data_IF_446120550475
#
_entry.id   IF_446120550475
#
_cell.length_a   1.000
_cell.length_b   1.000
_cell.length_c   1.000
_cell.angle_alpha   90.00
_cell.angle_beta   90.00
_cell.angle_gamma   90.00
#
_symmetry.space_group_name_H-M   'P 1'
#
loop_
_entity.id
_entity.type
_entity.pdbx_description
1 polymer ?
#
# COMPACT_ATOMS: atom_id res chain seq x y z
N UNK A 1 30.10 -19.03 -39.66
CA UNK A 1 30.81 -18.04 -38.65
C UNK A 1 31.51 -18.91 -37.61
N UNK A 2 32.49 -18.43 -36.79
CA UNK A 2 33.21 -19.53 -35.92
C UNK A 2 32.33 -19.97 -34.92
N UNK A 3 32.33 -21.26 -34.52
CA UNK A 3 31.53 -21.64 -33.17
C UNK A 3 32.79 -21.30 -31.97
N UNK A 4 32.73 -20.61 -31.20
CA UNK A 4 33.48 -19.94 -29.98
C UNK A 4 33.68 -20.82 -28.69
N UNK A 5 32.15 -22.33 -28.98
CA UNK A 5 32.41 -22.94 -28.21
C UNK A 5 33.02 -24.10 -28.11
N UNK A 6 33.87 -23.97 -29.47
CA UNK A 6 35.01 -25.44 -29.88
C UNK A 6 36.29 -25.02 -29.57
N UNK A 7 36.95 -25.87 -29.09
CA UNK A 7 38.69 -25.12 -28.79
C UNK A 7 39.14 -25.21 -30.27
N UNK A 8 38.96 -26.38 -30.84
CA UNK A 8 39.93 -26.35 -32.24
C UNK A 8 39.65 -25.22 -33.03
N UNK A 9 38.28 -24.67 -33.17
CA UNK A 9 37.61 -23.75 -33.90
C UNK A 9 38.43 -22.10 -33.24
N UNK A 10 38.80 -22.10 -32.24
CA UNK A 10 39.27 -20.79 -31.57
C UNK A 10 40.80 -20.63 -31.65
N UNK A 11 41.12 -21.95 -31.65
CA UNK A 11 42.99 -21.97 -32.34
C UNK A 11 43.19 -21.93 -33.75
N UNK A 12 41.98 -22.21 -34.61
CA UNK A 12 42.19 -21.38 -36.47
C UNK A 12 41.99 -20.27 -36.59
N UNK A 13 41.73 -19.21 -35.30
CA UNK A 13 41.36 -18.12 -35.83
C UNK A 13 42.97 -17.04 -35.75
N UNK A 14 42.85 -16.50 -36.46
CA UNK A 14 43.78 -15.07 -36.99
C UNK A 14 43.37 -14.29 -36.25
N UNK A 15 44.20 -13.30 -35.91
CA UNK A 15 44.01 -11.94 -35.50
C UNK A 15 43.52 -11.10 -36.21
N UNK A 16 42.55 -10.41 -36.15
CA UNK A 16 41.89 -9.26 -37.57
C UNK A 16 42.44 -8.05 -37.74
N UNK A 17 42.45 -7.40 -38.55
CA UNK A 17 42.60 -6.00 -38.74
C UNK A 17 41.79 -4.75 -37.95
N UNK A 18 42.65 -3.99 -37.24
CA UNK A 18 41.78 -3.25 -35.96
C UNK A 18 41.40 -4.40 -34.65
N UNK A 19 42.32 -5.50 -34.78
CA UNK A 19 42.26 -6.12 -33.30
C UNK A 19 40.68 -6.29 -32.94
N UNK A 20 40.05 -6.49 -34.37
CA UNK A 20 37.97 -7.22 -33.93
C UNK A 20 37.87 -7.91 -33.79
N UNK A 21 36.74 -8.45 -32.24
CA UNK A 21 37.08 -9.69 -31.78
C UNK A 21 36.17 -10.75 -32.85
N UNK A 22 36.04 -11.99 -32.79
CA UNK A 22 35.05 -12.59 -33.72
C UNK A 22 33.85 -12.79 -32.36
N UNK A 23 32.64 -12.65 -33.17
CA UNK A 23 31.66 -12.30 -32.38
C UNK A 23 30.46 -13.86 -32.47
N UNK A 24 29.86 -14.46 -31.47
CA UNK A 24 29.35 -15.37 -31.88
C UNK A 24 27.89 -14.95 -30.64
N UNK A 25 26.60 -14.98 -31.10
CA UNK A 25 25.34 -14.69 -30.59
C UNK A 25 25.33 -15.53 -29.79
N UNK A 26 24.65 -14.85 -28.37
CA UNK A 26 24.14 -15.43 -26.96
C UNK A 26 22.64 -15.62 -27.21
N UNK A 27 21.91 -14.80 -27.97
CA UNK A 27 20.65 -14.18 -27.50
C UNK A 27 20.58 -12.74 -28.11
N UNK A 28 19.06 -12.08 -28.43
CA UNK A 28 18.94 -11.36 -29.31
C UNK A 28 19.80 -10.04 -28.05
N UNK A 29 20.67 -9.10 -28.80
CA UNK A 29 20.76 -8.26 -28.49
C UNK A 29 22.65 -8.70 -27.27
N UNK A 30 22.94 -9.75 -27.21
CA UNK A 30 23.82 -10.09 -26.51
C UNK A 30 24.66 -11.29 -27.56
N UNK A 31 26.19 -10.59 -27.22
CA UNK A 31 26.95 -11.16 -28.26
C UNK A 31 27.93 -11.84 -27.41
N UNK A 32 29.16 -12.50 -27.57
CA UNK A 32 30.12 -13.06 -26.78
C UNK A 32 31.33 -12.63 -27.92
N UNK A 33 32.27 -12.62 -27.81
CA UNK A 33 33.49 -12.02 -28.81
C UNK A 33 34.84 -12.67 -28.51
N UNK A 34 35.71 -13.14 -28.77
CA UNK A 34 36.74 -13.99 -28.89
C UNK A 34 38.29 -13.10 -29.65
N UNK A 35 39.19 -12.86 -29.48
CA UNK A 35 40.23 -12.25 -29.97
C UNK A 35 41.26 -12.75 -29.51
N UNK A 36 41.41 -13.71 -30.89
CA UNK A 36 43.34 -14.34 -30.65
C UNK A 36 44.37 -13.94 -30.07
N UNK A 37 45.61 -13.76 -29.32
CA UNK A 37 46.18 -13.49 -28.93
C UNK A 37 47.44 -13.19 -30.26
N UNK A 38 48.04 -12.42 -30.34
CA UNK A 38 49.16 -12.70 -31.79
C UNK A 38 50.39 -13.02 -31.51
N UNK A 39 50.75 -13.29 -30.05
CA UNK A 39 51.57 -14.51 -29.80
C UNK A 39 50.75 -16.44 -29.76
N UNK A 40 50.33 -16.43 -30.62
CA UNK A 40 49.57 -17.85 -31.25
C UNK A 40 49.49 -18.53 -29.73
N UNK A 41 48.98 -18.07 -28.73
CA UNK A 41 48.56 -19.22 -27.67
C UNK A 41 47.48 -18.12 -26.85
N UNK A 42 46.62 -18.78 -26.68
CA UNK A 42 45.17 -18.06 -25.95
C UNK A 42 44.50 -16.85 -26.55
N UNK A 43 43.28 -15.85 -26.10
CA UNK A 43 43.15 -14.74 -26.37
C UNK A 43 42.45 -14.46 -25.77
N UNK A 44 41.47 -12.89 -25.87
CA UNK A 44 41.03 -11.86 -25.01
C UNK A 44 39.39 -12.41 -24.96
N UNK A 45 38.65 -12.39 -24.06
CA UNK A 45 37.34 -12.68 -24.45
C UNK A 45 36.47 -10.90 -24.34
N UNK A 46 35.27 -11.15 -24.98
CA UNK A 46 34.49 -9.38 -24.88
C UNK A 46 33.25 -10.21 -25.07
N UNK A 47 32.66 -8.89 -24.27
CA UNK A 47 31.05 -8.87 -24.53
C UNK A 47 30.75 -8.11 -25.44
N UNK A 48 29.78 -7.93 -25.65
CA UNK A 48 28.87 -7.02 -26.20
C UNK A 48 27.38 -7.25 -26.12
N UNK A 49 27.04 -5.82 -26.15
CA UNK A 49 25.31 -5.48 -25.56
C UNK A 49 25.00 -4.13 -26.46
N UNK A 50 23.62 -4.80 -27.18
CA UNK A 50 23.35 -3.99 -28.17
C UNK A 50 21.67 -2.90 -26.48
N UNK A 51 21.98 -2.05 -26.52
CA UNK A 51 21.09 -0.86 -25.71
C UNK A 51 19.91 -0.14 -26.68
N UNK A 52 18.66 -0.98 -26.62
CA UNK A 52 17.94 -0.20 -27.33
C UNK A 52 17.30 1.22 -27.17
N UNK A 53 17.44 1.44 -25.84
CA UNK A 53 17.06 3.04 -25.52
C UNK A 53 18.16 3.77 -25.67
N UNK A 54 19.53 3.57 -26.20
CA UNK A 54 20.14 4.25 -26.80
C UNK A 54 20.81 4.12 -28.26
N UNK A 55 20.08 3.00 -28.69
CA UNK A 55 20.10 2.60 -30.00
C UNK A 55 22.00 2.63 -30.39
N UNK A 56 22.75 1.79 -29.20
CA UNK A 56 24.37 1.88 -28.92
C UNK A 56 24.37 0.30 -28.74
N UNK A 57 25.86 -0.05 -29.23
CA UNK A 57 26.43 -1.43 -28.79
C UNK A 57 26.90 -0.68 -27.38
N UNK A 58 27.25 -1.47 -26.43
CA UNK A 58 28.06 -1.64 -25.19
C UNK A 58 28.82 -2.42 -25.50
N UNK A 59 30.73 -2.49 -25.04
CA UNK A 59 31.50 -3.23 -25.28
C UNK A 59 32.55 -3.59 -23.86
N UNK A 60 32.21 -4.61 -23.58
CA UNK A 60 33.12 -5.19 -22.15
C UNK A 60 34.71 -6.36 -22.10
N UNK A 61 35.56 -5.88 -21.64
CA UNK A 61 36.43 -6.65 -21.55
C UNK A 61 36.41 -7.99 -20.48
N UNK A 62 36.11 -9.06 -20.77
CA UNK A 62 35.99 -10.14 -20.18
C UNK A 62 37.58 -10.42 -19.42
N UNK A 63 37.94 -10.21 -20.06
CA UNK A 63 39.65 -11.06 -19.60
C UNK A 63 40.13 -12.00 -20.45
N UNK A 64 41.12 -13.43 -20.42
CA UNK A 64 41.60 -14.74 -20.57
C UNK A 64 41.25 -15.67 -20.66
N UNK A 65 40.95 -15.54 -18.87
CA UNK A 65 40.17 -16.91 -17.98
C UNK A 65 41.65 -17.83 -18.30
N UNK A 66 42.48 -17.69 -17.57
CA UNK A 66 44.00 -18.39 -17.87
C UNK A 66 44.40 -19.53 -16.94
N UNK A 67 43.40 -19.56 -15.63
CA UNK A 67 43.32 -20.53 -14.95
C UNK A 67 42.53 -21.84 -15.23
N UNK A 68 41.41 -21.31 -16.31
CA UNK A 68 40.45 -22.34 -16.19
C UNK A 68 40.80 -23.45 -17.95
N UNK A 69 40.10 -24.61 -17.58
CA UNK A 69 40.21 -25.44 -18.89
C UNK A 69 39.49 -25.21 -20.37
N UNK A 70 40.22 -25.34 -21.24
CA UNK A 70 39.48 -24.57 -22.74
C UNK A 70 38.19 -24.72 -22.82
N UNK A 71 36.79 -25.70 -22.06
CA UNK A 71 35.59 -25.99 -22.19
C UNK A 71 35.14 -24.63 -21.17
N UNK A 72 35.70 -25.63 -20.11
CA UNK A 72 35.20 -23.70 -18.95
C UNK A 72 35.45 -22.31 -19.31
N UNK A 73 36.52 -21.82 -20.17
CA UNK A 73 36.53 -21.09 -20.70
C UNK A 73 35.38 -20.06 -21.37
N UNK A 74 35.17 -20.99 -22.46
CA UNK A 74 33.79 -20.40 -22.82
C UNK A 74 32.64 -20.47 -22.15
N UNK A 75 32.30 -21.60 -21.21
CA UNK A 75 31.12 -21.46 -20.26
C UNK A 75 31.40 -20.33 -18.90
N UNK A 76 32.38 -20.17 -18.95
CA UNK A 76 32.59 -18.85 -17.92
C UNK A 76 32.41 -17.41 -18.57
N UNK A 77 32.75 -17.05 -19.85
CA UNK A 77 32.97 -16.00 -20.95
C UNK A 77 31.61 -15.75 -21.11
N UNK A 78 30.37 -16.86 -21.58
CA UNK A 78 29.34 -16.92 -21.90
C UNK A 78 28.24 -16.21 -20.77
N UNK A 79 28.74 -17.17 -18.97
CA UNK A 79 28.57 -16.46 -18.26
C UNK A 79 28.43 -15.12 -17.58
N UNK A 80 29.96 -14.50 -18.35
CA UNK A 80 30.12 -13.09 -17.64
C UNK A 80 29.27 -12.36 -18.74
N UNK A 81 29.19 -12.47 -20.08
CA UNK A 81 28.80 -11.82 -21.00
C UNK A 81 27.23 -11.71 -20.72
N UNK A 82 26.27 -12.80 -20.35
CA UNK A 82 25.02 -12.62 -20.14
C UNK A 82 24.80 -11.95 -19.17
N UNK A 83 25.34 -12.21 -17.29
CA UNK A 83 25.08 -11.58 -16.60
C UNK A 83 25.57 -10.19 -16.53
N UNK A 84 26.57 -9.50 -17.50
CA UNK A 84 26.98 -8.13 -18.07
C UNK A 84 26.22 -7.92 -18.80
N UNK A 85 25.23 -8.45 -19.96
CA UNK A 85 24.21 -8.35 -20.81
C UNK A 85 22.83 -7.69 -20.08
N UNK A 86 22.63 -8.46 -18.52
CA UNK A 86 21.74 -7.60 -17.86
C UNK A 86 21.56 -6.54 -17.16
N UNK A 87 23.02 -6.18 -16.56
CA UNK A 87 23.79 -5.19 -16.00
C UNK A 87 23.36 -3.95 -16.81
N UNK A 88 24.00 -3.95 -18.16
CA UNK A 88 23.29 -3.17 -18.99
C UNK A 88 22.02 -3.07 -19.87
N UNK A 89 21.39 -4.05 -19.83
CA UNK A 89 20.04 -3.81 -20.11
C UNK A 89 19.21 -3.35 -18.81
N UNK A 90 19.59 -3.36 -17.56
CA UNK A 90 18.99 -2.52 -16.58
C UNK A 90 19.51 -1.00 -16.13
N UNK A 91 20.16 -0.48 -16.71
CA UNK A 91 20.60 0.33 -16.65
C UNK A 91 21.58 1.25 -15.97
N UNK A 92 22.59 -0.28 -16.03
CA UNK A 92 23.54 0.11 -14.83
C UNK A 92 23.53 -0.55 -13.88
N UNK A 93 22.50 -0.99 -13.32
CA UNK A 93 22.27 -1.33 -12.06
C UNK A 93 22.51 -3.06 -11.84
N UNK A 94 23.11 -3.61 -11.06
CA UNK A 94 23.28 -4.64 -11.08
C UNK A 94 22.04 -5.65 -10.64
N UNK A 95 20.83 -6.17 -11.12
CA UNK A 95 19.73 -6.65 -10.42
C UNK A 95 20.17 -6.95 -9.12
N UNK A 96 19.71 -6.79 -8.75
CA UNK A 96 19.62 -7.55 -6.90
C UNK A 96 18.95 -8.89 -7.23
N UNK A 97 19.97 -10.31 -6.97
CA UNK A 97 19.21 -11.41 -7.31
C UNK A 97 18.19 -11.30 -5.90
N UNK A 98 17.17 -11.33 -6.13
CA UNK A 98 15.64 -11.62 -5.46
C UNK A 98 15.68 -12.73 -5.21
N UNK A 99 16.67 -13.14 -3.79
CA UNK A 99 16.57 -15.03 -3.56
C UNK A 99 16.03 -15.51 -2.31
N UNK A 100 15.56 -14.29 -1.60
CA UNK A 100 15.44 -14.60 -0.04
C UNK A 100 13.58 -14.07 -0.20
N UNK A 101 13.01 -13.96 0.50
CA UNK A 101 11.52 -13.77 0.95
C UNK A 101 12.11 -12.05 1.79
N UNK A 102 12.77 -11.67 2.40
CA UNK A 102 14.17 -10.45 2.95
C UNK A 102 14.05 -9.66 1.60
N UNK A 103 14.76 -10.21 0.88
CA UNK A 103 14.60 -9.16 -1.24
C UNK A 103 13.73 -8.60 -1.43
N UNK A 104 12.79 -10.14 -1.50
CA UNK A 104 11.52 -9.79 -1.94
C UNK A 104 10.60 -8.64 -1.40
N UNK A 105 10.62 -8.34 -0.54
CA UNK A 105 9.94 -7.65 0.67
C UNK A 105 10.64 -6.53 0.14
N UNK A 106 12.07 -6.13 0.13
CA UNK A 106 12.71 -4.47 0.49
C UNK A 106 12.82 -4.52 -1.36
N UNK A 107 12.63 -5.31 -2.23
CA UNK A 107 12.01 -4.82 -4.15
C UNK A 107 10.97 -4.44 -3.74
N UNK A 108 9.93 -4.97 -3.45
CA UNK A 108 8.34 -4.03 -2.97
C UNK A 108 8.29 -3.22 -2.29
N UNK A 109 9.29 -3.02 -1.53
CA UNK A 109 9.13 -1.71 -0.88
C UNK A 109 9.90 -0.50 -1.48
N UNK A 110 10.43 -0.87 -2.53
CA UNK A 110 11.53 0.46 -3.38
C UNK A 110 9.95 0.40 -4.44
N UNK A 111 9.39 0.07 -4.74
CA UNK A 111 8.82 -0.18 -6.23
C UNK A 111 7.49 0.51 -5.34
N UNK A 112 6.85 0.24 -4.08
CA UNK A 112 5.63 0.55 -3.38
C UNK A 112 5.87 1.52 -2.07
N UNK A 113 6.93 2.04 -1.74
CA UNK A 113 7.57 2.77 -0.51
C UNK A 113 5.99 3.18 0.42
N UNK A 114 6.18 3.34 1.62
CA UNK A 114 4.50 3.31 2.55
C UNK A 114 5.21 2.69 4.20
N UNK A 115 4.92 3.87 4.75
CA UNK A 115 4.91 3.61 6.45
C UNK A 115 4.89 2.58 6.68
N UNK A 116 3.18 2.06 6.23
CA UNK A 116 2.71 0.91 6.88
C UNK A 116 3.72 -0.47 6.43
N UNK A 117 4.01 -0.52 5.37
CA UNK A 117 4.65 -1.69 4.96
C UNK A 117 6.21 -1.78 5.48
N UNK A 118 7.04 -0.66 5.58
CA UNK A 118 7.61 -0.26 5.77
C UNK A 118 7.90 -0.99 7.96
N UNK A 119 6.90 -0.25 8.22
CA UNK A 119 6.45 -0.88 9.60
C UNK A 119 6.21 -2.20 10.33
N UNK A 120 5.73 -2.98 9.06
CA UNK A 120 5.54 -4.39 8.94
C UNK A 120 6.96 -4.88 9.01
N UNK A 121 7.64 -4.85 7.61
CA UNK A 121 9.04 -5.19 7.51
C UNK A 121 9.71 -5.25 8.79
N UNK A 122 10.15 -3.89 9.24
CA UNK A 122 10.96 -3.73 10.58
C UNK A 122 10.65 -4.61 11.77
N UNK A 123 9.60 -4.93 11.87
CA UNK A 123 8.53 -5.28 13.24
C UNK A 123 8.79 -6.96 13.03
N UNK A 124 8.18 -7.40 11.86
CA UNK A 124 7.56 -8.85 11.50
C UNK A 124 8.26 -10.14 10.80
N UNK A 125 9.07 -9.19 10.04
CA UNK A 125 9.99 -9.73 8.76
C UNK A 125 11.42 -9.93 9.06
N UNK A 126 12.26 -8.27 9.31
CA UNK A 126 13.45 -8.10 8.78
C UNK A 126 14.17 -9.31 9.75
N UNK A 127 13.80 -9.42 10.88
CA UNK A 127 14.22 -10.39 12.17
C UNK A 127 14.15 -11.28 12.36
N UNK A 128 12.90 -11.85 11.70
CA UNK A 128 12.12 -13.05 11.75
C UNK A 128 12.88 -14.41 10.80
N UNK A 129 12.61 -15.31 11.28
CA UNK A 129 13.47 -16.67 10.44
C UNK A 129 12.92 -16.99 9.31
N UNK A 130 12.04 -16.37 8.77
CA UNK A 130 10.85 -16.02 7.48
C UNK A 130 11.63 -15.30 6.95
N UNK A 131 12.46 -14.01 6.93
CA UNK A 131 13.61 -13.21 5.91
C UNK A 131 14.74 -13.82 5.51
N UNK A 132 15.40 -14.93 5.78
CA UNK A 132 16.34 -15.77 5.36
C UNK A 132 15.72 -16.82 4.74
N UNK A 133 14.79 -17.20 4.68
CA UNK A 133 14.13 -18.64 3.85
C UNK A 133 14.49 -18.18 2.17
N UNK A 134 15.25 -19.16 1.29
CA UNK A 134 15.39 -19.05 -0.06
C UNK A 134 14.00 -19.00 -0.87
N UNK A 135 13.50 -18.50 -2.06
CA UNK A 135 12.12 -18.36 -2.72
C UNK A 135 12.13 -19.84 -3.15
N UNK A 136 13.07 -20.51 -3.53
CA UNK A 136 12.84 -21.64 -3.93
C UNK A 136 12.27 -22.60 -2.90
N UNK A 137 13.28 -22.45 -2.01
CA UNK A 137 12.84 -23.72 -0.92
C UNK A 137 11.65 -22.95 0.57
N UNK A 138 10.73 -21.63 -0.13
CA UNK A 138 9.98 -21.60 0.48
C UNK A 138 8.58 -22.49 0.33
N UNK A 139 7.67 -22.86 1.42
CA UNK A 139 7.07 -23.81 1.67
C UNK A 139 5.79 -23.73 3.03
N UNK A 140 4.61 -23.98 2.90
CA UNK A 140 3.74 -23.84 3.75
C UNK A 140 3.86 -23.51 5.20
N UNK A 141 5.04 -24.79 5.66
CA UNK A 141 5.51 -24.64 7.05
C UNK A 141 6.33 -23.45 7.44
N UNK A 142 6.62 -22.51 6.44
CA UNK A 142 7.44 -21.60 7.21
C UNK A 142 6.52 -20.35 6.74
N UNK A 143 5.37 -20.03 6.24
CA UNK A 143 4.77 -18.80 6.26
C UNK A 143 3.39 -19.50 7.37
N UNK A 144 3.28 -20.83 7.77
CA UNK A 144 2.30 -20.58 9.11
C UNK A 144 3.28 -20.41 10.11
N UNK A 145 4.52 -20.90 10.34
CA UNK A 145 5.57 -20.72 11.52
C UNK A 145 5.72 -19.06 11.47
N UNK A 146 5.70 -18.26 10.67
CA UNK A 146 5.70 -17.09 10.88
C UNK A 146 4.57 -16.30 10.92
N UNK A 147 3.11 -17.02 10.46
CA UNK A 147 1.67 -16.25 10.89
C UNK A 147 1.27 -16.97 12.55
N UNK A 148 1.77 -17.63 12.79
CA UNK A 148 1.49 -18.30 14.17
C UNK A 148 2.56 -16.95 14.91
N UNK A 149 3.38 -16.67 14.85
CA UNK A 149 4.14 -16.08 15.71
C UNK A 149 3.83 -13.68 15.23
N UNK A 150 3.29 -13.85 14.34
CA UNK A 150 2.82 -12.75 14.16
C UNK A 150 1.13 -12.88 14.73
N UNK A 151 0.78 -13.66 15.17
CA UNK A 151 -0.75 -13.90 15.66
C UNK A 151 -0.14 -13.80 17.44
N UNK A 152 0.56 -14.14 18.39
CA UNK A 152 1.07 -14.24 19.29
C UNK A 152 1.75 -13.17 19.54
N UNK A 153 2.52 -12.08 18.48
CA UNK A 153 2.95 -10.85 19.24
C UNK A 153 2.20 -9.59 19.37
N UNK A 154 2.09 -9.52 20.64
CA UNK A 154 1.17 -8.43 20.56
C UNK A 154 0.66 -7.09 20.14
N UNK A 155 -0.39 -6.20 19.82
CA UNK A 155 -0.30 -5.26 18.99
C UNK A 155 -0.23 -4.12 19.83
N UNK A 156 0.81 -3.61 19.38
CA UNK A 156 0.77 -1.59 19.97
C UNK A 156 -0.07 -0.69 19.86
N UNK A 157 -0.56 -0.45 21.20
CA UNK A 157 -1.77 0.74 21.27
C UNK A 157 -1.00 2.06 21.28
N UNK A 158 -0.16 2.24 22.06
CA UNK A 158 0.84 3.59 22.13
C UNK A 158 2.13 3.77 22.56
N UNK A 159 2.62 4.51 22.45
CA UNK A 159 4.12 4.90 23.12
C UNK A 159 3.80 5.83 23.84
N UNK A 160 4.21 6.23 24.86
CA UNK A 160 4.17 7.56 25.93
C UNK A 160 5.60 7.80 25.48
N UNK A 161 5.57 8.98 26.04
CA UNK A 161 7.18 10.30 25.55
C UNK A 161 8.43 9.30 27.00
N UNK A 162 8.00 8.46 27.72
CA UNK A 162 8.87 7.96 28.93
C UNK A 162 9.33 6.75 27.90
N UNK A 163 9.01 6.49 26.89
CA UNK A 163 8.95 4.78 26.33
C UNK A 163 7.92 3.69 26.86
N UNK A 164 7.52 4.12 27.14
CA UNK A 164 6.03 2.48 27.88
C UNK A 164 5.56 2.51 26.92
N UNK A 165 5.42 1.32 26.40
CA UNK A 165 4.45 0.67 25.57
C UNK A 165 3.47 -0.05 26.34
N UNK A 166 2.11 0.43 26.18
CA UNK A 166 1.04 -0.01 25.90
C UNK A 166 0.85 -1.08 25.02
N UNK A 167 0.43 -2.34 24.84
CA UNK A 167 0.52 -3.57 24.14
C UNK A 167 -1.21 -4.24 24.43
N UNK A 168 -1.57 -5.09 23.83
CA UNK A 168 -2.92 -5.58 23.60
C UNK A 168 -2.72 -6.54 22.98
N UNK A 169 -3.98 -8.20 22.90
CA UNK A 169 -3.77 -9.16 22.56
C UNK A 169 -3.51 -8.60 20.41
N UNK A 170 -3.60 -8.88 19.48
CA UNK A 170 -3.57 -8.99 18.30
C UNK A 170 -5.21 -9.48 17.68
N UNK A 171 -5.95 -8.74 17.26
CA UNK A 171 -6.67 -9.11 16.38
C UNK A 171 -6.47 -9.70 15.49
N UNK A 172 -7.42 -10.40 15.10
CA UNK A 172 -7.66 -11.05 13.73
C UNK A 172 -7.89 -10.12 12.75
N UNK A 173 -8.30 -8.74 12.50
CA UNK A 173 -7.81 -8.12 11.67
C UNK A 173 -6.60 -7.42 11.86
N UNK A 174 -6.11 -6.99 12.71
CA UNK A 174 -4.63 -6.42 12.65
C UNK A 174 -3.89 -7.46 11.95
N UNK A 175 -3.94 -8.78 12.29
CA UNK A 175 -2.73 -9.72 11.78
C UNK A 175 -3.09 -9.52 10.06
N UNK A 176 -4.39 -10.01 9.68
CA UNK A 176 -4.80 -9.36 8.27
C UNK A 176 -4.23 -8.36 7.55
N UNK A 177 -4.22 -7.08 8.04
CA UNK A 177 -3.60 -6.30 7.26
C UNK A 177 -2.32 -6.65 7.65
N UNK A 178 -1.99 -6.77 8.66
CA UNK A 178 0.07 -6.80 8.55
C UNK A 178 0.20 -8.00 7.87
N UNK A 179 -0.45 -9.09 7.48
CA UNK A 179 -0.38 -9.76 5.91
C UNK A 179 0.21 -9.53 4.93
N UNK A 180 -0.74 -8.20 4.63
CA UNK A 180 -0.67 -8.00 3.11
C UNK A 180 0.61 -7.62 2.64
N UNK A 181 0.97 -6.60 3.22
CA UNK A 181 2.63 -6.45 2.91
C UNK A 181 3.29 -7.68 2.07
N UNK A 182 3.29 -8.76 3.25
CA UNK A 182 4.51 -10.04 2.62
C UNK A 182 3.71 -10.61 1.71
N UNK A 183 2.40 -10.75 1.42
CA UNK A 183 1.57 -10.87 0.21
C UNK A 183 1.83 -10.47 -0.57
N UNK A 184 1.86 -9.54 -0.79
CA UNK A 184 1.91 -8.66 -2.05
C UNK A 184 3.79 -8.45 -2.04
N UNK A 185 4.47 -8.41 -1.63
CA UNK A 185 5.76 -9.03 -1.93
C UNK A 185 5.62 -10.37 -2.70
N UNK A 186 5.70 -11.88 -2.18
CA UNK A 186 5.70 -12.88 -2.60
C UNK A 186 5.33 -12.78 -3.94
N UNK A 187 3.29 -12.60 -4.11
CA UNK A 187 3.01 -12.17 -5.01
C UNK A 187 3.61 -10.99 -6.37
N UNK A 188 4.65 -10.34 -6.37
CA UNK A 188 5.20 -9.79 -7.41
C UNK A 188 6.47 -10.71 -7.86
N UNK A 189 7.09 -11.89 -7.13
CA UNK A 189 8.35 -12.33 -7.27
C UNK A 189 8.31 -14.00 -7.50
N UNK A 190 6.68 -14.46 -6.87
CA UNK A 190 6.37 -15.99 -7.05
C UNK A 190 5.50 -15.97 -8.11
N UNK A 191 5.50 -16.39 -9.56
CA UNK A 191 4.22 -16.54 -10.30
C UNK A 191 3.31 -17.89 -10.17
N UNK A 192 1.85 -17.95 -10.66
CA UNK A 192 1.82 -18.48 -10.59
C UNK A 192 1.86 -19.82 -11.58
N UNK A 193 2.01 -20.99 -11.45
CA UNK A 193 2.22 -22.16 -12.42
C UNK A 193 3.61 -22.47 -12.61
N UNK A 194 4.47 -21.39 -12.15
CA UNK A 194 5.97 -22.25 -11.93
C UNK A 194 5.94 -23.38 -11.25
N UNK A 195 7.10 -24.05 -11.11
CA UNK A 195 7.33 -25.17 -10.45
C UNK A 195 7.66 -24.46 -9.10
N UNK A 196 7.26 -25.26 -7.92
CA UNK A 196 7.72 -24.81 -6.53
C UNK A 196 6.95 -23.51 -6.04
N UNK A 197 6.12 -22.50 -6.61
CA UNK A 197 5.87 -21.80 -6.55
C UNK A 197 4.34 -21.21 -6.08
N UNK A 198 3.63 -22.91 -6.02
CA UNK A 198 2.29 -23.30 -5.51
C UNK A 198 2.08 -22.19 -4.69
N UNK A 199 0.49 -22.34 -4.99
CA UNK A 199 -0.35 -21.47 -3.82
C UNK A 199 0.06 -21.73 -2.27
N UNK A 200 0.93 -22.53 -2.36
CA UNK A 200 1.17 -23.15 -0.64
C UNK A 200 1.48 -21.32 0.61
N UNK A 201 1.81 -20.38 -0.66
CA UNK A 201 1.93 -18.92 0.43
C UNK A 201 0.40 -18.43 0.41
N UNK A 202 -0.49 -19.01 -0.39
CA UNK A 202 -1.37 -17.85 -0.89
C UNK A 202 -2.45 -18.61 0.64
N UNK A 203 -2.38 -19.74 0.52
CA UNK A 203 -3.04 -20.31 1.23
C UNK A 203 -2.86 -20.46 2.73
N UNK A 204 -1.26 -20.44 2.92
CA UNK A 204 -1.02 -19.71 4.36
C UNK A 204 -1.40 -18.34 5.06
N UNK A 205 -1.29 -17.58 4.11
CA UNK A 205 -1.45 -16.15 3.99
C UNK A 205 -2.97 -15.80 4.15
N UNK A 206 -3.90 -16.75 3.95
CA UNK A 206 -5.43 -16.74 3.19
C UNK A 206 -5.88 -15.84 5.03
N UNK A 207 -6.60 -14.53 4.47
CA UNK A 207 -6.95 -13.76 5.30
C UNK A 207 -7.95 -14.25 6.19
N UNK A 208 -7.95 -14.25 7.75
CA UNK A 208 -9.42 -14.62 8.01
C UNK A 208 -10.77 -13.94 7.86
N UNK A 209 -11.66 -14.99 7.81
CA UNK A 209 -13.06 -14.51 6.94
C UNK A 209 -13.97 -13.90 8.60
N UNK A 210 -14.46 -12.86 8.07
CA UNK A 210 -15.20 -11.86 9.72
C UNK A 210 -14.34 -11.50 10.34
N UNK A 211 -13.07 -11.30 10.13
CA UNK A 211 -12.49 -10.45 11.13
C UNK A 211 -12.91 -8.93 11.56
N UNK A 212 -13.42 -8.03 10.75
CA UNK A 212 -13.71 -6.97 10.77
C UNK A 212 -15.01 -7.00 11.66
N UNK A 213 -14.90 -6.09 13.24
CA UNK A 213 -15.74 -5.99 14.25
C UNK A 213 -16.92 -4.90 13.51
N UNK A 214 -17.96 -4.66 13.10
CA UNK A 214 -19.10 -4.02 13.10
C UNK A 214 -19.49 -3.03 14.17
N UNK A 215 -19.24 -1.74 13.87
CA UNK A 215 -19.55 -0.81 15.22
C UNK A 215 -21.11 -0.72 15.27
N UNK A 216 -21.69 -0.88 16.66
CA UNK A 216 -22.32 -0.81 16.73
C UNK A 216 -22.88 0.03 17.75
N UNK A 217 -22.03 1.15 18.15
CA UNK A 217 -22.28 2.45 19.05
C UNK A 217 -22.63 3.45 18.27
N UNK A 218 -24.10 3.91 18.58
CA UNK A 218 -24.86 4.71 18.03
C UNK A 218 -25.08 5.65 18.72
N UNK A 219 -24.96 6.84 18.53
CA UNK A 219 -25.31 8.36 19.74
C UNK A 219 -26.49 8.68 18.44
N UNK A 220 -27.58 8.75 19.46
CA UNK A 220 -29.07 9.57 19.06
C UNK A 220 -28.66 10.82 19.09
N UNK A 221 -29.81 12.04 18.83
CA UNK A 221 -30.22 13.02 18.39
C UNK A 221 -29.62 13.71 19.81
N UNK A 222 -30.35 13.65 21.00
CA UNK A 222 -30.19 14.24 22.05
C UNK A 222 -28.86 13.96 23.05
N UNK A 223 -28.27 12.87 22.69
CA UNK A 223 -27.03 12.37 22.92
C UNK A 223 -25.63 13.15 22.36
N UNK A 224 -26.11 13.27 21.03
CA UNK A 224 -25.50 14.22 20.26
C UNK A 224 -24.85 15.56 20.69
N UNK A 225 -26.37 16.02 21.29
CA UNK A 225 -26.58 17.71 21.78
C UNK A 225 -25.75 17.69 22.76
N UNK A 226 -25.96 16.60 24.17
CA UNK A 226 -25.26 16.90 25.02
C UNK A 226 -23.82 16.50 24.77
N UNK A 227 -23.45 16.06 23.66
CA UNK A 227 -22.31 15.57 23.69
C UNK A 227 -21.72 17.43 23.31
N UNK A 228 -21.87 17.96 22.43
CA UNK A 228 -22.10 19.68 21.56
C UNK A 228 -22.18 20.45 22.79
N UNK A 229 -22.91 20.08 24.26
CA UNK A 229 -22.64 21.30 25.49
C UNK A 229 -21.48 20.98 25.38
N UNK A 230 -21.15 19.89 25.67
CA UNK A 230 -20.01 19.51 26.50
C UNK A 230 -18.48 19.79 26.09
N UNK A 231 -18.39 20.17 24.41
CA UNK A 231 -17.21 20.96 24.27
C UNK A 231 -17.14 21.72 24.31
N UNK A 232 -15.66 21.82 24.53
CA UNK A 232 -14.80 23.85 24.35
C UNK A 232 -15.05 24.16 23.04
N UNK A 233 -15.10 25.31 22.91
CA UNK A 233 -15.45 26.55 22.07
C UNK A 233 -14.61 25.87 20.75
N UNK A 234 -13.42 25.68 20.55
CA UNK A 234 -12.65 25.76 19.58
C UNK A 234 -12.44 24.19 18.67
N UNK A 235 -13.33 23.21 19.90
CA UNK A 235 -13.42 21.93 18.88
C UNK A 235 -14.82 21.52 18.77
N UNK A 236 -16.05 22.87 19.20
CA UNK A 236 -17.09 22.16 18.82
C UNK A 236 -17.61 22.60 17.54
N UNK A 237 -17.23 23.71 16.88
CA UNK A 237 -17.80 23.44 15.14
C UNK A 237 -17.38 22.30 14.68
N UNK A 238 -15.99 21.97 15.01
CA UNK A 238 -15.92 20.54 13.94
C UNK A 238 -16.72 19.62 14.69
N UNK A 239 -16.84 19.28 15.79
CA UNK A 239 -17.42 17.84 16.39
C UNK A 239 -19.07 18.39 15.37
N UNK A 240 -19.65 19.93 15.90
CA UNK A 240 -21.08 19.76 15.10
C UNK A 240 -21.00 19.23 13.77
N UNK A 241 -20.06 19.68 12.91
CA UNK A 241 -19.88 19.51 11.63
C UNK A 241 -19.81 18.51 11.06
N UNK A 242 -19.00 17.23 11.88
CA UNK A 242 -19.15 15.54 12.15
C UNK A 242 -20.59 14.92 12.34
N UNK A 243 -21.28 15.95 13.46
CA UNK A 243 -22.71 15.49 13.59
C UNK A 243 -23.97 15.38 12.93
N UNK A 244 -23.19 16.79 11.48
CA UNK A 244 -24.58 16.78 10.68
C UNK A 244 -24.23 16.37 9.69
N UNK A 245 -22.82 16.13 9.11
CA UNK A 245 -22.32 15.13 7.40
C UNK A 245 -21.80 14.20 7.88
N UNK A 246 -22.30 13.02 6.92
CA UNK A 246 -21.54 11.35 6.75
C UNK A 246 -20.05 11.92 6.53
N UNK A 247 -19.22 12.69 6.66
CA UNK A 247 -18.34 12.63 5.80
C UNK A 247 -16.87 12.09 6.97
N UNK A 248 -15.99 11.44 6.45
CA UNK A 248 -14.76 10.69 6.73
C UNK A 248 -13.95 11.67 7.93
N UNK A 249 -13.65 12.00 9.13
CA UNK A 249 -13.47 13.08 9.91
C UNK A 249 -12.05 14.00 9.35
N UNK A 250 -11.37 13.21 8.23
CA UNK A 250 -10.17 13.60 7.64
C UNK A 250 -10.63 14.42 6.57
N UNK A 251 -11.91 13.91 6.25
CA UNK A 251 -12.21 14.56 4.72
C UNK A 251 -12.50 16.06 5.56
N UNK A 252 -13.42 16.02 6.27
CA UNK A 252 -13.61 17.15 6.96
C UNK A 252 -12.70 18.06 7.40
N UNK A 253 -11.97 17.78 8.23
CA UNK A 253 -10.89 18.08 8.61
C UNK A 253 -9.60 19.31 7.56
N UNK A 254 -10.19 18.50 6.11
CA UNK A 254 -9.27 18.79 5.08
C UNK A 254 -9.53 19.80 4.06
N UNK A 255 -10.80 20.67 4.76
CA UNK A 255 -11.83 21.11 4.05
C UNK A 255 -11.29 22.95 4.34
N UNK A 256 -11.30 23.58 3.03
CA UNK A 256 -10.68 24.73 3.13
C UNK A 256 -12.08 25.53 2.71
N UNK A 257 -11.87 27.08 2.80
CA UNK A 257 -13.29 28.02 2.96
C UNK A 257 -13.23 27.47 1.16
N UNK A 258 -12.05 28.00 0.40
CA UNK A 258 -12.91 27.75 -0.79
C UNK A 258 -13.77 26.68 -1.91
N UNK A 259 -13.56 25.31 -1.01
CA UNK A 259 -14.23 24.28 -1.12
C UNK A 259 -15.85 24.53 -0.76
N UNK A 260 -15.68 25.70 0.05
CA UNK A 260 -17.73 25.95 0.47
C UNK A 260 -17.82 26.91 -0.49
N UNK A 261 -19.05 27.25 -1.18
CA UNK A 261 -20.11 27.92 -1.87
C UNK A 261 -21.07 28.58 -1.34
N UNK A 262 -21.14 29.39 -0.67
CA UNK A 262 -22.14 29.82 0.07
C UNK A 262 -23.50 29.98 -0.85
N UNK A 263 -23.33 30.71 -2.15
CA UNK A 263 -24.14 30.88 -3.35
C UNK A 263 -25.17 29.60 -3.70
N UNK A 264 -24.39 28.39 -4.11
CA UNK A 264 -24.91 27.39 -4.38
C UNK A 264 -25.39 25.97 -3.06
N UNK A 265 -24.68 26.44 -1.88
CA UNK A 265 -24.91 25.66 -0.64
C UNK A 265 -24.46 24.37 -0.99
N UNK A 266 -22.67 24.35 -1.47
CA UNK A 266 -22.07 23.29 -2.03
C UNK A 266 -20.66 22.92 -1.55
N UNK A 267 -20.58 21.76 -0.77
CA UNK A 267 -19.06 21.53 -0.54
C UNK A 267 -18.78 21.27 -1.47
N UNK A 268 -17.34 20.99 -2.08
CA UNK A 268 -16.33 20.13 -2.38
C UNK A 268 -15.47 19.61 -1.81
N UNK A 269 -16.19 18.35 -1.31
CA UNK A 269 -14.63 17.25 -0.73
C UNK A 269 -13.82 16.83 -1.50
N UNK A 270 -12.82 17.32 -1.90
CA UNK A 270 -11.27 16.49 -2.14
C UNK A 270 -11.17 15.44 -2.26
N UNK A 271 -10.59 15.09 -3.24
CA UNK A 271 -10.25 13.20 -3.88
C UNK A 271 -9.93 12.62 -1.99
N UNK A 272 -11.23 11.55 -2.12
CA UNK A 272 -11.35 10.35 -1.18
C UNK A 272 -10.19 9.35 -2.05
N UNK A 273 -10.35 8.12 -0.81
CA UNK A 273 -9.42 6.96 -0.89
C UNK A 273 -9.69 6.91 -2.76
N UNK A 274 -10.16 6.62 -3.45
CA UNK A 274 -10.69 6.83 -4.43
C UNK A 274 -9.95 7.70 -5.58
N UNK A 275 -9.72 8.84 -5.31
CA UNK A 275 -8.84 9.69 -6.22
C UNK A 275 -9.93 10.91 -7.01
N UNK A 276 -11.56 10.62 -7.03
CA UNK A 276 -12.53 11.20 -7.27
C UNK A 276 -12.53 12.45 -6.23
N UNK A 277 -12.94 13.67 -6.74
CA UNK A 277 -13.40 14.97 -6.11
C UNK A 277 -15.48 14.43 -5.74
N UNK A 278 -15.81 15.09 -4.94
CA UNK A 278 -17.14 15.17 -4.91
C UNK A 278 -17.66 16.24 -4.56
N UNK A 279 -19.19 16.58 -4.97
CA UNK A 279 -19.65 17.28 -4.44
C UNK A 279 -21.24 17.24 -3.85
N UNK A 280 -21.21 17.88 -2.36
CA UNK A 280 -22.54 17.72 -1.83
C UNK A 280 -23.60 18.74 -1.56
N UNK A 281 -24.80 18.81 -1.98
CA UNK A 281 -25.39 20.08 -1.42
C UNK A 281 -25.92 19.89 -0.02
N UNK A 282 -25.86 20.96 0.89
CA UNK A 282 -25.92 21.16 2.30
C UNK A 282 -27.88 21.96 2.36
N UNK A 283 -28.26 21.21 2.86
CA UNK A 283 -29.28 21.90 3.71
C UNK A 283 -29.03 23.00 4.40
N UNK A 284 -29.93 24.42 4.18
CA UNK A 284 -30.33 26.05 4.11
C UNK A 284 -29.43 25.93 5.94
N UNK A 285 -29.79 25.17 6.99
CA UNK A 285 -29.12 25.85 8.22
C UNK A 285 -28.07 25.03 8.12
N UNK A 286 -27.54 23.86 7.85
CA UNK A 286 -26.29 23.88 7.44
C UNK A 286 -25.42 24.32 6.90
N UNK A 287 -25.56 24.90 5.71
CA UNK A 287 -24.76 26.19 5.08
C UNK A 287 -24.73 27.21 6.11
N UNK A 288 -25.81 27.85 7.07
CA UNK A 288 -25.59 28.95 7.30
C UNK A 288 -24.59 28.72 8.54
N UNK A 289 -24.42 27.56 8.86
CA UNK A 289 -23.76 27.25 9.85
C UNK A 289 -22.26 27.52 9.37
N UNK A 290 -22.02 26.63 8.07
CA UNK A 290 -20.67 26.80 7.45
C UNK A 290 -20.37 28.10 6.84
N UNK A 291 -21.01 28.97 6.62
CA UNK A 291 -20.98 30.43 6.05
C UNK A 291 -20.41 31.35 7.30
N UNK A 292 -21.06 30.96 8.60
CA UNK A 292 -20.28 31.26 10.20
C UNK A 292 -18.97 31.32 10.17
N UNK A 293 -18.91 30.14 9.59
CA UNK A 293 -17.18 29.10 10.08
C UNK A 293 -16.02 29.99 8.80
N UNK A 294 -16.56 30.27 7.72
CA UNK A 294 -15.58 30.79 6.72
C UNK A 294 -15.83 32.71 6.16
N UNK A 295 -16.14 33.14 7.15
CA UNK A 295 -16.66 34.99 7.23
C UNK A 295 -14.84 35.06 7.34
N UNK A 296 -14.80 35.92 7.06
CA UNK A 296 -13.63 37.27 6.80
C UNK A 296 -12.39 35.91 7.15
N UNK A 297 -12.20 35.15 6.41
CA UNK A 297 -10.93 33.47 6.33
C UNK A 297 -10.83 33.92 4.65
N UNK A 298 -9.57 33.90 4.71
CA UNK A 298 -8.46 33.79 3.51
C UNK A 298 -9.30 31.89 2.85
N UNK A 299 -9.12 32.40 1.19
CA UNK A 299 -9.52 31.01 0.93
C UNK A 299 -8.95 29.72 0.86
N UNK A 300 -7.41 29.98 1.29
CA UNK A 300 -6.80 28.73 1.67
C UNK A 300 -6.53 28.03 3.20
N UNK A 301 -7.36 28.89 3.95
CA UNK A 301 -7.57 28.63 5.61
C UNK A 301 -8.02 27.33 5.61
N UNK A 302 -8.33 26.35 6.48
CA UNK A 302 -8.84 25.35 6.93
C UNK A 302 -10.29 26.35 7.49
N UNK A 303 -11.81 25.65 6.89
CA UNK A 303 -13.06 25.55 7.97
C UNK A 303 -13.41 25.88 8.93
N UNK A 304 -12.73 24.38 9.74
CA UNK A 304 -12.73 24.74 10.80
C UNK A 304 -11.21 24.59 11.32
N UNK A 305 -10.72 25.27 12.29
CA UNK A 305 -9.05 25.36 12.56
C UNK A 305 -9.19 25.53 14.21
N UNK A 306 -7.82 24.71 14.88
CA UNK A 306 -8.00 24.63 16.16
C UNK A 306 -6.93 26.33 16.36
N UNK A 307 -6.74 26.20 17.87
CA UNK A 307 -6.22 27.43 17.84
C UNK A 307 -4.87 27.49 17.16
N UNK A 308 -4.92 28.35 16.83
CA UNK A 308 -3.63 28.90 15.77
C UNK A 308 -3.65 28.66 14.38
N UNK A 309 -5.08 28.47 13.73
CA UNK A 309 -5.52 28.43 12.60
C UNK A 309 -4.88 27.38 11.71
N UNK A 310 -4.38 26.25 12.54
CA UNK A 310 -4.11 25.40 12.06
C UNK A 310 -5.25 24.12 11.81
N UNK A 311 -5.36 23.34 10.86
CA UNK A 311 -6.22 22.18 10.36
C UNK A 311 -6.37 21.38 11.97
N UNK A 312 -7.37 20.12 11.95
CA UNK A 312 -7.72 19.53 12.36
C UNK A 312 -6.78 18.40 12.17
N UNK A 313 -6.41 16.85 13.04
CA UNK A 313 -5.80 15.86 11.95
C UNK A 313 -5.86 15.03 13.17
N UNK A 314 -5.69 13.83 12.76
CA UNK A 314 -6.19 12.40 13.66
C UNK A 314 -5.95 12.45 15.46
N UNK A 315 -4.76 12.94 15.65
CA UNK A 315 -4.27 13.36 17.05
C UNK A 315 -4.91 14.04 17.66
N UNK A 316 -4.86 15.38 16.85
CA UNK A 316 -5.66 16.59 17.34
C UNK A 316 -7.10 16.56 17.85
N UNK A 317 -8.02 15.98 17.55
CA UNK A 317 -9.69 15.86 17.96
C UNK A 317 -9.64 14.66 19.04
N UNK A 318 -9.07 13.82 18.97
CA UNK A 318 -8.76 12.79 20.12
C UNK A 318 -8.86 13.00 21.39
N UNK A 319 -8.45 14.37 21.63
CA UNK A 319 -8.43 14.43 23.01
C UNK A 319 -9.76 15.08 23.24
N UNK A 320 -9.74 16.32 22.62
CA UNK A 320 -11.49 17.08 22.95
C UNK A 320 -12.54 16.08 22.30
N UNK A 321 -12.89 15.43 21.80
CA UNK A 321 -13.58 14.53 22.03
C UNK A 321 -13.80 13.59 22.99
N UNK A 322 -12.77 13.08 23.39
CA UNK A 322 -12.78 12.25 24.54
C UNK A 322 -13.29 12.95 25.78
N UNK A 323 -12.71 14.41 26.06
CA UNK A 323 -12.99 14.96 26.98
C UNK A 323 -14.33 15.52 27.18
N UNK A 324 -15.17 15.54 25.98
CA UNK A 324 -16.41 16.21 25.48
C UNK A 324 -17.44 15.01 26.08
N UNK A 325 -16.82 13.55 25.30
CA UNK A 325 -17.99 12.05 25.87
C UNK A 325 -17.67 11.84 27.71
N UNK A 326 -16.41 12.48 27.89
CA UNK A 326 -16.44 12.14 29.92
C UNK A 326 -17.28 12.99 30.06
N UNK A 327 -17.37 14.44 30.25
CA UNK A 327 -18.02 15.36 30.40
C UNK A 327 -19.66 15.63 30.37
N UNK A 328 -20.05 14.72 29.42
CA UNK A 328 -21.38 14.36 28.78
C UNK A 328 -21.73 12.88 29.32
N UNK A 329 -21.08 12.21 30.12
CA UNK A 329 -21.20 11.07 30.74
C UNK A 329 -21.55 9.73 29.78
N UNK A 330 -20.73 9.98 28.34
CA UNK A 330 -21.09 9.16 27.00
C UNK A 330 -20.60 8.08 26.88
N UNK A 331 -20.41 6.61 26.22
CA UNK A 331 -20.26 5.73 26.54
C UNK A 331 -18.49 6.24 25.59
N UNK A 332 -17.18 5.51 26.78
CA UNK A 332 -16.11 5.71 26.44
C UNK A 332 -15.57 5.41 25.23
N UNK A 333 -16.12 4.14 23.99
CA UNK A 333 -15.81 4.12 23.14
C UNK A 333 -16.23 4.67 21.72
N UNK A 334 -16.46 6.29 22.44
CA UNK A 334 -17.50 7.03 21.10
C UNK A 334 -15.76 7.90 20.74
N UNK A 335 -15.77 8.08 19.21
CA UNK A 335 -14.96 8.51 18.68
C UNK A 335 -15.39 9.22 17.35
N UNK A 336 -14.67 10.02 16.87
CA UNK A 336 -15.15 10.49 15.47
C UNK A 336 -15.84 10.17 14.22
N UNK A 337 -15.53 8.62 14.46
CA UNK A 337 -16.31 7.63 13.60
C UNK A 337 -17.54 7.12 13.86
N UNK A 338 -17.73 7.49 15.35
CA UNK A 338 -19.21 6.69 16.27
C UNK A 338 -20.31 7.75 15.51
N UNK A 339 -19.43 9.94 15.66
CA UNK A 339 -20.53 10.47 15.29
C UNK A 339 -20.89 10.26 13.60
N UNK A 340 -19.81 9.92 12.75
CA UNK A 340 -20.44 9.62 11.25
C UNK A 340 -21.10 8.54 11.20
N UNK A 341 -21.05 7.40 12.00
CA UNK A 341 -21.93 6.18 12.18
C UNK A 341 -23.50 6.43 12.51
N UNK A 342 -23.60 7.33 13.30
CA UNK A 342 -24.83 7.79 13.92
C UNK A 342 -25.55 9.03 12.73
N UNK A 343 -24.78 9.61 12.07
CA UNK A 343 -25.22 10.28 10.79
C UNK A 343 -25.89 9.09 9.77
N UNK A 344 -24.94 8.51 9.25
CA UNK A 344 -25.32 7.37 8.14
C UNK A 344 -26.58 6.52 9.03
N UNK A 345 -26.40 6.21 10.10
CA UNK A 345 -27.55 5.51 10.57
C UNK A 345 -29.02 6.43 10.61
N UNK A 346 -29.29 7.63 11.05
CA UNK A 346 -29.82 8.43 10.73
C UNK A 346 -30.03 8.65 9.51
N UNK A 347 -29.62 8.98 8.48
CA UNK A 347 -30.08 8.80 6.85
C UNK A 347 -30.76 7.39 6.04
N UNK A 348 -30.53 6.27 7.15
CA UNK A 348 -30.96 4.88 6.11
C UNK A 348 -32.30 4.92 7.19
N UNK A 349 -32.32 5.11 8.45
CA UNK A 349 -33.70 5.24 8.82
C UNK A 349 -34.69 5.85 8.45
N UNK A 350 -34.15 7.45 7.87
CA UNK A 350 -34.63 8.58 7.09
C UNK A 350 -34.85 8.21 6.00
N UNK A 351 -35.03 6.26 5.43
CA UNK A 351 -35.61 5.83 4.46
C UNK A 351 -34.24 6.50 2.74
N UNK A 352 -33.36 7.33 3.39
CA UNK A 352 -32.67 7.75 2.16
C UNK A 352 -32.24 6.58 1.03
N UNK A 353 -32.23 5.71 -0.03
CA UNK A 353 -31.45 5.28 -1.27
C UNK A 353 -30.18 4.92 -0.85
N UNK A 354 -29.68 3.65 -0.60
CA UNK A 354 -28.66 3.70 0.04
C UNK A 354 -27.55 4.12 -1.20
N UNK A 355 -27.31 4.14 -2.69
CA UNK A 355 -26.81 4.54 -3.50
C UNK A 355 -26.81 6.09 -3.28
N UNK A 356 -27.89 7.21 -2.58
CA UNK A 356 -27.33 8.57 -2.16
C UNK A 356 -26.42 8.39 -0.95
N UNK A 357 -27.02 7.81 0.25
CA UNK A 357 -26.09 7.36 1.12
C UNK A 357 -24.69 7.01 1.05
N UNK A 358 -24.11 5.91 0.18
CA UNK A 358 -22.83 5.75 -0.12
C UNK A 358 -22.04 7.25 -1.12
N UNK A 359 -23.27 8.21 -1.63
CA UNK A 359 -22.53 9.10 -2.59
C UNK A 359 -22.27 10.21 -1.44
N UNK A 360 -23.16 10.32 -0.41
CA UNK A 360 -22.74 11.82 0.33
C UNK A 360 -21.83 11.37 1.19
N UNK A 361 -21.50 9.77 1.91
CA UNK A 361 -20.98 9.44 2.90
C UNK A 361 -19.45 9.38 2.06
N UNK A 362 -18.91 8.85 0.65
CA UNK A 362 -18.03 9.00 0.03
C UNK A 362 -17.72 7.48 0.49
N UNK A 363 -18.55 6.48 0.23
CA UNK A 363 -18.54 4.75 0.33
C UNK A 363 -18.95 3.89 -0.73
N UNK A 364 -18.85 3.01 -0.86
CA UNK A 364 -19.42 2.28 -1.79
C UNK A 364 -20.74 1.77 -1.18
N UNK A 365 -21.66 1.25 -2.02
CA UNK A 365 -22.70 1.04 -1.64
C UNK A 365 -22.39 -0.44 -0.96
N UNK A 366 -21.68 -1.58 -1.23
CA UNK A 366 -21.52 -2.65 -0.78
C UNK A 366 -21.05 -2.75 0.55
N UNK A 367 -20.25 -1.25 1.15
CA UNK A 367 -19.80 -1.06 2.46
C UNK A 367 -20.82 -0.52 3.14
N UNK A 368 -22.09 0.36 2.61
CA UNK A 368 -23.34 0.54 3.74
C UNK A 368 -23.96 -0.65 3.26
N UNK A 369 -24.47 -1.52 3.00
CA UNK A 369 -24.88 -2.93 2.73
C UNK A 369 -23.81 -4.22 3.84
N UNK A 370 -22.87 -3.75 3.77
CA UNK A 370 -21.78 -4.96 4.41
C UNK A 370 -22.29 -4.28 6.09
N UNK A 371 -22.11 -3.24 6.34
CA UNK A 371 -22.21 -2.55 8.06
C UNK A 371 -23.64 -2.06 8.32
N UNK A 372 -24.84 -2.16 6.93
CA UNK A 372 -25.78 -0.94 7.73
C UNK A 372 -26.65 -1.76 7.19
N UNK A 373 -27.05 -3.25 6.47
CA UNK A 373 -27.69 -3.72 5.75
C UNK A 373 -29.42 -4.22 6.52
N UNK A 374 -28.26 -4.73 8.29
CA UNK A 374 -29.66 -4.68 8.99
C UNK A 374 -30.56 -3.94 9.34
N UNK A 375 -30.43 -2.85 9.27
CA UNK A 375 -31.00 -1.46 9.65
C UNK A 375 -32.21 -1.52 8.35
N UNK A 376 -31.86 -1.89 7.17
CA UNK A 376 -32.72 -1.95 6.01
C UNK A 376 -33.81 -3.54 5.99
N UNK A 377 -33.65 -4.64 6.62
CA UNK A 377 -34.18 -5.26 6.31
C UNK A 377 -35.46 -5.43 7.76
N UNK A 378 -34.86 -4.37 8.72
CA UNK A 378 -36.65 -4.26 9.81
C UNK A 378 -37.53 -3.55 9.08
N UNK A 379 -36.75 -2.46 8.36
CA UNK A 379 -38.00 -1.75 7.36
C UNK A 379 -38.46 -2.50 6.12
N UNK A 380 -38.13 -3.73 5.72
CA UNK A 380 -38.59 -4.58 5.04
C UNK A 380 -40.00 -5.56 5.41
N UNK A 381 -39.57 -5.84 7.04
CA UNK A 381 -40.83 -6.31 7.49
C UNK A 381 -42.12 -5.46 7.58
N UNK A 382 -42.02 -4.31 8.18
CA UNK A 382 -42.77 -3.47 8.03
C UNK A 382 -43.09 -3.10 6.97
N UNK A 383 -42.52 -3.13 5.89
CA UNK A 383 -43.32 -2.80 4.59
C UNK A 383 -43.80 -4.07 4.41
N UNK A 384 -43.46 -4.95 4.37
CA UNK A 384 -44.28 -6.37 4.01
C UNK A 384 -45.50 -6.80 4.82
N UNK A 385 -45.80 -6.12 5.77
CA UNK A 385 -46.80 -6.14 6.93
C UNK A 385 -47.85 -5.49 6.48
N UNK A 386 -47.31 -4.61 6.03
CA UNK A 386 -48.67 -3.04 4.86
C UNK A 386 -49.14 -4.04 3.47
N UNK A 387 -48.40 -5.25 2.86
CA UNK A 387 -49.24 -5.63 1.55
C UNK A 387 -49.71 -6.79 2.25
N UNK A 388 -50.20 -6.47 3.72
CA UNK A 388 -51.33 -8.04 3.93
C UNK A 388 -52.56 -7.65 3.73
N UNK A 389 -53.43 -8.30 2.77
CA UNK A 389 -55.23 -8.12 2.15
C UNK A 389 -56.03 -8.71 3.19
#
# INVERSE_FOLDING_TARGET
MADLSRIGEREKLKPRPGDEPYWQRLRQGCYVGFRPSRKKVGGTWFARVYNPDTNRNSRKRLGDYGTLSGHEIFKQAKLDAETWAETVESGGERPRAIATVKDAFLAYLQEKPGSIAEGVFRRHVENDPIAKVKLDKLRRHHLRAWRKRLEAAPALVSRNKSGHTRTKERSKSTVNRDMVPLRAALGQVLKLGEPNTDAAWQEALRPFKGADRQRSLYLDREERKILLEACDDVALPFIKALCLLPLRPGALASLRVRDFDKRTRSLIIGRDKNGNPRQITTPQKVSAFFAEQVEYRACDAPIFARRGGLAWNKDAWKYPIKEAVRVAGLPDATTAYTLRHSVITDLIRARLPILTVAQLSGTSVAMIEKHYGHLVRDDAEEALATLFI
#
